data_IF_557862923168
#
_entry.id   IF_557862923168
#
_cell.length_a   1.000
_cell.length_b   1.000
_cell.length_c   1.000
_cell.angle_alpha   90.00
_cell.angle_beta   90.00
_cell.angle_gamma   90.00
#
_symmetry.space_group_name_H-M   'P 1'
#
loop_
_entity.id
_entity.type
_entity.pdbx_description
1 polymer ?
#
# COMPACT_ATOMS: atom_id res chain seq x y z
N UNK A 1 18.90 -20.46 -5.97
CA UNK A 1 18.49 -19.57 -5.67
C UNK A 1 19.44 -18.40 -5.46
N UNK A 2 18.71 -17.44 -6.53
CA UNK A 2 19.76 -16.09 -6.83
C UNK A 2 19.51 -15.20 -5.44
N UNK A 3 20.55 -15.58 -3.98
CA UNK A 3 20.57 -14.39 -3.14
C UNK A 3 20.55 -12.81 -3.62
N UNK A 4 21.36 -12.65 -4.53
CA UNK A 4 21.20 -11.26 -4.87
C UNK A 4 20.12 -10.76 -5.67
N UNK A 5 19.06 -11.22 -6.13
CA UNK A 5 18.16 -11.07 -6.79
C UNK A 5 16.87 -11.08 -5.53
N UNK A 6 16.91 -11.87 -4.66
CA UNK A 6 16.29 -12.29 -3.71
C UNK A 6 16.27 -10.83 -2.93
N UNK A 7 17.77 -10.41 -2.26
CA UNK A 7 18.38 -9.26 -1.17
C UNK A 7 17.55 -8.32 -2.25
N UNK A 8 17.28 -7.79 -3.72
CA UNK A 8 17.29 -6.88 -4.64
C UNK A 8 15.67 -6.42 -4.32
N UNK A 9 14.95 -7.50 -4.59
CA UNK A 9 13.42 -7.67 -4.51
C UNK A 9 13.35 -6.89 -2.59
N UNK A 10 13.58 -8.28 -1.35
CA UNK A 10 13.27 -7.01 -0.42
C UNK A 10 14.06 -6.26 0.06
N UNK A 11 14.46 -5.21 -0.26
CA UNK A 11 15.41 -3.98 -0.40
C UNK A 11 14.87 -2.88 -0.97
N UNK A 12 14.22 -3.32 -2.40
CA UNK A 12 13.29 -2.29 -3.13
C UNK A 12 11.38 -2.56 -2.79
N UNK A 13 11.08 -3.32 -2.69
CA UNK A 13 9.68 -3.49 -2.08
C UNK A 13 9.34 -2.86 -0.81
N UNK A 14 10.90 -2.96 0.06
CA UNK A 14 10.40 -2.71 1.62
C UNK A 14 11.02 -1.22 2.12
N UNK A 15 11.49 -0.66 0.82
CA UNK A 15 11.50 1.02 0.68
C UNK A 15 10.41 1.35 -0.13
N UNK A 16 9.88 0.94 -0.60
CA UNK A 16 8.80 1.07 -1.99
C UNK A 16 7.11 1.55 -0.85
N UNK A 17 7.64 0.03 -0.12
CA UNK A 17 5.79 -0.34 0.78
C UNK A 17 6.16 0.44 2.08
N UNK A 18 7.26 0.78 2.73
CA UNK A 18 7.71 1.56 3.82
C UNK A 18 6.89 0.94 5.06
N UNK A 19 6.55 -0.34 5.48
CA UNK A 19 6.26 -0.77 6.71
C UNK A 19 6.15 -0.04 7.34
N UNK A 20 7.28 0.60 8.23
CA UNK A 20 7.09 1.52 9.51
C UNK A 20 6.24 2.65 9.13
N UNK A 21 5.93 3.35 8.23
CA UNK A 21 5.22 4.37 7.85
C UNK A 21 3.64 3.78 7.60
N UNK A 22 3.67 2.99 6.91
CA UNK A 22 2.69 1.94 7.30
C UNK A 22 1.82 2.21 8.54
N UNK A 23 1.83 1.77 9.90
CA UNK A 23 2.02 1.65 10.84
C UNK A 23 0.69 2.67 11.33
N UNK A 24 1.31 4.04 11.17
CA UNK A 24 0.19 5.22 11.83
C UNK A 24 -0.76 5.47 10.96
N UNK A 25 -0.68 5.05 9.70
CA UNK A 25 -1.99 5.34 8.50
C UNK A 25 -2.96 4.30 9.16
N UNK A 26 -2.56 2.81 8.99
CA UNK A 26 -2.82 1.67 9.60
C UNK A 26 -3.71 1.76 11.32
N UNK A 27 -3.24 2.66 11.94
CA UNK A 27 -3.87 2.87 13.46
C UNK A 27 -4.44 3.85 13.42
N UNK A 28 -4.58 5.27 12.33
CA UNK A 28 -5.80 5.87 12.56
C UNK A 28 -7.00 5.71 11.56
N UNK A 29 -6.97 4.31 10.48
CA UNK A 29 -8.16 4.13 9.85
C UNK A 29 -8.72 2.36 10.62
N UNK A 30 -7.99 2.69 12.20
CA UNK A 30 -8.71 1.46 12.72
C UNK A 30 -8.77 2.02 14.25
N UNK A 31 -8.41 3.16 14.51
CA UNK A 31 -8.58 3.62 15.85
C UNK A 31 -10.06 3.36 16.24
N UNK A 32 -11.11 3.26 15.85
CA UNK A 32 -11.97 3.31 16.18
C UNK A 32 -12.81 1.32 16.53
N UNK A 33 -12.17 0.73 15.83
CA UNK A 33 -12.39 -0.74 15.58
C UNK A 33 -11.79 -1.78 17.28
N UNK A 34 -12.74 -2.46 17.36
CA UNK A 34 -12.16 -3.75 17.99
C UNK A 34 -11.02 -4.20 18.00
N UNK A 35 -10.31 -4.58 18.71
CA UNK A 35 -8.92 -5.32 19.11
C UNK A 35 -8.91 -6.84 17.67
N UNK A 36 -10.10 -7.51 17.93
CA UNK A 36 -10.40 -8.40 16.78
C UNK A 36 -10.59 -7.67 15.57
N UNK A 37 -11.11 -6.74 15.18
CA UNK A 37 -11.61 -6.48 14.14
C UNK A 37 -10.73 -6.17 13.33
N UNK A 38 -9.73 -5.21 14.23
CA UNK A 38 -8.54 -4.79 13.38
C UNK A 38 -7.85 -5.74 13.07
N UNK A 39 -7.71 -6.97 13.83
CA UNK A 39 -6.30 -7.72 13.59
C UNK A 39 -6.83 -8.48 12.16
N UNK A 40 -7.66 -8.80 12.39
CA UNK A 40 -8.91 -9.17 11.24
C UNK A 40 -8.63 -8.26 9.58
N UNK A 41 -8.94 -6.65 9.58
CA UNK A 41 -9.04 -5.96 8.88
C UNK A 41 -6.77 -6.27 8.50
N UNK A 42 -6.33 -6.30 9.61
CA UNK A 42 -4.37 -6.35 8.87
C UNK A 42 -4.66 -7.88 8.19
N UNK A 43 -4.95 -8.27 8.43
CA UNK A 43 -5.08 -9.95 7.25
C UNK A 43 -5.54 -9.68 6.44
N UNK A 44 -7.04 -8.96 6.35
CA UNK A 44 -7.54 -8.88 4.89
C UNK A 44 -6.95 -8.32 4.13
N UNK A 45 -5.99 -6.76 4.60
CA UNK A 45 -5.26 -6.16 3.86
C UNK A 45 -4.05 -6.64 3.35
N UNK A 46 -3.91 -7.76 3.78
CA UNK A 46 -2.64 -8.30 3.44
C UNK A 46 -3.04 -9.00 2.54
N UNK A 47 -4.27 -9.67 2.59
CA UNK A 47 -4.86 -11.06 1.14
C UNK A 47 -4.76 -10.12 -0.21
N UNK A 48 -5.92 -8.68 0.39
CA UNK A 48 -5.96 -7.91 -0.83
C UNK A 48 -4.40 -7.51 -1.52
N UNK A 49 -3.81 -7.02 -0.73
CA UNK A 49 -2.42 -6.77 -1.20
C UNK A 49 -1.76 -7.96 -2.10
N UNK A 50 -1.60 -8.93 -1.79
CA UNK A 50 -1.08 -10.18 -1.83
C UNK A 50 -1.82 -10.83 -3.06
N UNK A 51 -3.28 -10.54 -3.15
CA UNK A 51 -3.78 -11.10 -4.37
C UNK A 51 -3.61 -9.89 -5.55
N UNK A 52 -3.90 -8.49 -5.47
CA UNK A 52 -3.23 -7.39 -6.73
C UNK A 52 -1.92 -7.60 -7.16
N UNK A 53 -1.11 -7.66 -6.07
CA UNK A 53 0.49 -7.96 -6.40
C UNK A 53 0.81 -9.41 -7.29
N UNK A 54 -0.16 -10.47 -7.03
CA UNK A 54 0.33 -11.73 -7.83
C UNK A 54 -0.71 -11.78 -8.93
N UNK A 55 -1.83 -11.03 -9.10
CA UNK A 55 -2.31 -10.75 -9.90
C UNK A 55 -2.06 -10.04 -11.30
N UNK A 56 -1.07 -8.52 -11.28
CA UNK A 56 -0.84 -7.82 -12.15
C UNK A 56 1.16 -8.45 -12.26
N UNK A 57 1.66 -8.96 -10.91
CA UNK A 57 3.02 -9.83 -11.56
C UNK A 57 2.66 -10.34 -12.22
N UNK A 58 1.47 -11.62 -12.42
CA UNK A 58 0.88 -12.66 -13.78
C UNK A 58 0.59 -12.28 -14.90
N UNK A 59 -0.46 -10.96 -14.90
CA UNK A 59 -0.95 -10.23 -15.98
C UNK A 59 -1.41 -9.42 -16.19
N UNK A 60 -0.62 -8.43 -15.30
CA UNK A 60 -0.56 -6.95 -15.32
C UNK A 60 0.03 -6.19 -16.71
N UNK A 61 1.28 -6.57 -17.48
CA UNK A 61 1.30 -6.06 -18.49
C UNK A 61 0.30 -6.22 -19.76
N UNK A 62 -0.47 -7.80 -19.70
CA UNK A 62 -1.65 -7.85 -20.69
C UNK A 62 -2.58 -6.73 -20.21
N UNK A 63 -3.41 -6.86 -18.71
CA UNK A 63 -4.31 -5.89 -18.77
C UNK A 63 -4.00 -4.72 -19.16
N UNK A 64 -2.73 -4.00 -18.70
CA UNK A 64 -2.35 -2.89 -19.07
C UNK A 64 -2.56 -2.21 -20.93
N UNK A 65 -1.90 -3.17 -21.43
CA UNK A 65 -1.77 -3.42 -22.77
C UNK A 65 -3.36 -3.44 -23.10
N UNK A 66 -4.07 -4.47 -22.91
CA UNK A 66 -5.45 -4.75 -23.24
C UNK A 66 -6.17 -3.43 -23.04
N UNK A 67 -5.99 -2.68 -21.63
CA UNK A 67 -6.97 -1.39 -21.39
C UNK A 67 -6.40 -0.18 -21.76
N UNK A 68 -5.38 0.18 -22.74
CA UNK A 68 -4.86 1.06 -23.35
C UNK A 68 -3.93 1.85 -22.08
N UNK A 69 -3.87 1.46 -20.75
CA UNK A 69 -3.74 1.94 -19.53
C UNK A 69 -1.74 2.17 -19.57
N UNK A 70 -1.52 3.67 -18.62
CA UNK A 70 -0.10 3.76 -18.49
C UNK A 70 0.02 3.23 -16.97
N UNK A 71 1.56 2.96 -16.76
CA UNK A 71 1.64 2.92 -15.38
C UNK A 71 1.51 4.26 -14.70
N UNK A 72 1.62 5.15 -15.50
CA UNK A 72 1.53 6.75 -14.95
C UNK A 72 -0.28 7.04 -14.84
N UNK A 73 -0.66 6.52 -15.68
CA UNK A 73 -2.48 6.45 -15.28
C UNK A 73 -2.64 6.19 -14.27
N UNK A 74 -2.34 4.83 -13.85
CA UNK A 74 -2.68 3.91 -12.40
C UNK A 74 -2.32 4.33 -11.11
N UNK A 75 -0.76 5.33 -11.45
CA UNK A 75 0.10 6.00 -10.27
C UNK A 75 -0.60 7.55 -10.19
N UNK A 76 -1.71 8.26 -10.90
CA UNK A 76 -2.08 9.32 -10.92
C UNK A 76 -3.43 9.03 -9.84
N UNK A 77 -4.02 7.73 -10.57
CA UNK A 77 -5.65 7.46 -9.91
C UNK A 77 -5.04 6.60 -8.62
N UNK A 78 -4.32 5.99 -7.90
CA UNK A 78 -3.60 5.60 -6.43
C UNK A 78 -3.45 7.30 -6.10
N UNK A 79 -2.90 8.04 -6.78
CA UNK A 79 -2.64 9.24 -5.82
C UNK A 79 -4.21 10.14 -5.51
N UNK A 80 -4.62 10.60 -6.15
CA UNK A 80 -5.93 10.87 -5.99
C UNK A 80 -6.80 10.12 -4.80
N UNK A 81 -6.82 8.71 -5.10
CA UNK A 81 -7.47 8.33 -3.72
C UNK A 81 -6.48 8.27 -2.45
N UNK A 82 -5.65 8.49 -2.72
CA UNK A 82 -4.50 8.86 -1.31
C UNK A 82 -4.79 10.27 -0.96
N UNK A 83 -5.29 11.12 -1.28
CA UNK A 83 -5.62 12.47 -1.28
C UNK A 83 -6.87 12.58 -1.04
N UNK A 84 -7.81 11.59 -1.36
CA UNK A 84 -8.67 11.63 -0.61
C UNK A 84 -9.11 11.12 1.01
N UNK A 85 -8.34 10.43 1.48
CA UNK A 85 -7.82 9.55 2.62
C UNK A 85 -7.24 10.40 3.39
N UNK A 86 -6.06 11.42 3.20
CA UNK A 86 -5.34 11.89 3.54
C UNK A 86 -6.20 13.28 3.94
N UNK A 87 -6.86 14.06 3.04
CA UNK A 87 -8.07 15.05 3.82
C UNK A 87 -8.96 14.61 4.71
N UNK A 88 -9.73 13.03 4.61
CA UNK A 88 -10.23 12.46 5.95
C UNK A 88 -9.45 12.59 7.22
N UNK A 89 -8.45 11.76 7.10
CA UNK A 89 -7.57 11.66 7.95
C UNK A 89 -7.88 13.29 8.45
N UNK A 90 -7.09 14.38 8.23
CA UNK A 90 -6.54 15.59 8.65
C UNK A 90 -8.10 16.37 9.01
N UNK A 91 -9.40 16.59 7.84
CA UNK A 91 -10.29 17.06 8.79
C UNK A 91 -11.48 16.48 9.66
N UNK A 92 -10.41 14.93 10.23
CA UNK A 92 -11.10 14.07 11.08
C UNK A 92 -12.37 13.55 10.65
N UNK A 93 -12.88 13.28 9.46
CA UNK A 93 -14.36 12.57 8.92
C UNK A 93 -14.20 11.26 9.01
N UNK A 94 -13.21 10.68 9.11
CA UNK A 94 -13.44 9.54 9.61
C UNK A 94 -14.22 8.96 11.16
N UNK A 95 -14.74 9.89 11.88
CA UNK A 95 -15.62 10.12 13.15
C UNK A 95 -16.98 9.75 12.38
N UNK A 96 -17.55 9.87 11.39
CA UNK A 96 -19.26 9.96 11.46
C UNK A 96 -19.46 8.58 11.69
N UNK A 97 -20.83 8.28 11.81
CA UNK A 97 -21.30 7.43 11.79
C UNK A 97 -22.45 7.10 11.01
N UNK A 98 -22.01 7.82 9.66
CA UNK A 98 -23.01 7.31 8.80
C UNK A 98 -21.80 6.31 7.48
N UNK A 99 -20.41 6.57 7.99
CA UNK A 99 -19.25 5.93 7.49
C UNK A 99 -18.82 4.66 8.09
N UNK A 100 -19.14 4.37 9.17
CA UNK A 100 -19.08 3.14 9.90
C UNK A 100 -19.73 2.41 9.18
N UNK A 101 -20.66 2.18 8.51
CA UNK A 101 -21.18 1.42 7.40
C UNK A 101 -20.93 1.18 6.23
N UNK A 102 -20.15 2.36 5.87
CA UNK A 102 -19.89 2.39 4.34
C UNK A 102 -17.97 1.95 4.25
N UNK A 103 -17.31 1.40 5.76
CA UNK A 103 -15.99 1.63 5.69
C UNK A 103 -15.62 0.07 6.85
N UNK A 104 -16.63 -1.25 6.25
CA UNK A 104 -16.65 -2.44 6.62
C UNK A 104 -15.53 -3.14 5.75
N UNK A 105 -15.38 -2.47 5.18
CA UNK A 105 -14.16 -2.96 3.81
C UNK A 105 -12.66 -1.89 3.91
N UNK A 106 -12.31 -1.31 4.85
CA UNK A 106 -11.36 -0.51 5.30
C UNK A 106 -9.64 -1.17 4.33
N UNK A 107 -10.08 -2.66 4.54
CA UNK A 107 -8.93 -3.51 4.51
C UNK A 107 -8.88 -3.97 2.77
N UNK A 108 -9.89 -3.53 1.67
CA UNK A 108 -10.05 -4.02 0.75
C UNK A 108 -9.57 -2.57 -0.60
N UNK A 109 -10.42 -1.07 0.19
CA UNK A 109 -10.08 0.08 -0.21
C UNK A 109 -10.18 1.06 0.77
N UNK A 110 -8.79 1.86 1.47
CA UNK A 110 -7.23 1.92 0.34
C UNK A 110 -6.19 1.00 0.99
N UNK A 111 -6.17 0.41 2.21
CA UNK A 111 -5.11 -0.14 2.52
C UNK A 111 -4.47 -1.29 1.67
N UNK A 112 -5.49 -2.47 1.64
CA UNK A 112 -4.79 -3.30 0.02
C UNK A 112 -4.65 -3.02 -1.10
N UNK A 113 -5.11 -1.83 -1.41
CA UNK A 113 -5.05 -1.14 -2.99
C UNK A 113 -4.07 -0.12 -3.44
N UNK A 114 -4.18 1.05 -2.77
CA UNK A 114 -3.41 1.76 -3.16
C UNK A 114 -2.27 1.89 -2.28
N UNK A 115 -2.30 1.07 -0.69
CA UNK A 115 -1.22 1.52 0.46
C UNK A 115 -0.52 1.22 0.36
N UNK A 116 -0.68 -0.35 0.16
CA UNK A 116 0.32 -1.75 0.09
C UNK A 116 0.35 -2.34 -0.71
N UNK A 117 -0.65 -3.00 -1.82
CA UNK A 117 0.07 -2.66 -3.35
C UNK A 117 0.14 -1.99 -4.26
N UNK A 118 0.78 -0.59 -3.43
CA UNK A 118 0.29 0.58 -4.85
C UNK A 118 1.45 0.88 -6.09
N UNK A 119 1.26 1.37 -7.06
CA UNK A 119 1.66 1.68 -7.83
C UNK A 119 3.04 1.25 -8.02
N UNK A 120 3.76 1.62 -7.04
CA UNK A 120 5.25 1.70 -7.70
C UNK A 120 5.85 0.04 -7.11
N UNK A 121 4.98 -0.68 -5.82
CA UNK A 121 5.01 -2.09 -5.62
C UNK A 121 4.94 -2.84 -6.73
N UNK A 122 3.53 -2.32 -7.48
CA UNK A 122 3.36 -3.53 -8.80
C UNK A 122 4.27 -3.36 -9.88
N UNK A 123 4.84 -2.00 -10.28
CA UNK A 123 5.70 -1.92 -11.28
C UNK A 123 6.73 -2.56 -10.75
N UNK A 124 7.56 -2.50 -9.53
CA UNK A 124 8.85 -3.04 -8.82
C UNK A 124 8.41 -4.45 -9.34
N UNK A 125 7.20 -5.07 -8.76
CA UNK A 125 7.74 -6.71 -9.52
C UNK A 125 7.39 -7.13 -10.30
N UNK A 126 6.05 -6.24 -11.52
CA UNK A 126 6.39 -6.69 -12.86
C UNK A 126 7.88 -6.77 -13.89
N UNK A 127 8.65 -5.46 -13.60
CA UNK A 127 9.74 -5.62 -13.27
C UNK A 127 10.66 -6.78 -13.39
N UNK A 128 10.81 -7.03 -11.85
CA UNK A 128 11.05 -8.19 -11.24
C UNK A 128 11.22 -9.88 -11.79
N UNK A 129 9.96 -9.71 -12.21
CA UNK A 129 9.34 -10.67 -12.81
C UNK A 129 9.59 -10.89 -14.59
N UNK A 130 9.98 -10.11 -14.94
CA UNK A 130 10.00 -9.32 -16.18
C UNK A 130 11.84 -9.87 -16.85
N UNK A 131 12.16 -9.45 -15.87
CA UNK A 131 14.01 -9.49 -16.05
C UNK A 131 13.83 -11.26 -15.30
N UNK A 132 13.02 -11.91 -15.16
CA UNK A 132 13.34 -13.54 -14.33
C UNK A 132 13.17 -14.39 -15.79
N UNK A 133 14.01 -15.51 -16.12
CA UNK A 133 14.01 -16.05 -16.63
C UNK A 133 13.71 -17.56 -16.68
N UNK A 134 14.67 -18.18 -15.34
CA UNK A 134 14.53 -19.34 -14.72
C UNK A 134 13.67 -19.42 -13.38
N UNK A 135 13.32 -20.78 -13.19
CA UNK A 135 11.78 -21.03 -12.27
C UNK A 135 12.45 -20.74 -11.04
N UNK A 136 14.32 -20.62 -10.59
CA UNK A 136 14.57 -19.84 -9.47
C UNK A 136 14.67 -18.53 -9.03
N UNK A 137 14.88 -17.42 -10.01
CA UNK A 137 14.35 -16.62 -9.76
C UNK A 137 13.02 -15.55 -9.68
N UNK A 138 12.26 -16.87 -10.36
CA UNK A 138 10.99 -16.65 -9.66
C UNK A 138 10.63 -16.94 -8.82
N UNK A 139 11.02 -17.78 -8.16
CA UNK A 139 10.88 -18.26 -6.16
C UNK A 139 11.62 -16.82 -5.86
N UNK A 140 12.81 -16.77 -5.98
CA UNK A 140 13.61 -15.38 -5.34
C UNK A 140 12.61 -14.60 -5.38
N UNK A 141 11.89 -13.58 -6.75
CA UNK A 141 11.23 -13.02 -6.38
C UNK A 141 9.66 -13.16 -5.57
N UNK A 142 8.81 -14.13 -5.88
CA UNK A 142 8.18 -14.90 -4.87
C UNK A 142 8.76 -15.01 -3.31
N UNK A 143 9.69 -15.45 -3.16
CA UNK A 143 10.06 -15.91 -1.31
C UNK A 143 10.36 -13.73 -0.96
N UNK A 144 10.57 -12.97 -1.41
CA UNK A 144 11.03 -11.38 -1.56
C UNK A 144 9.81 -10.66 -1.31
N UNK A 145 8.19 -10.73 -2.32
CA UNK A 145 7.25 -10.66 -1.97
C UNK A 145 6.67 -11.15 -0.41
N UNK A 146 6.82 -12.48 -0.24
CA UNK A 146 6.51 -12.75 0.82
C UNK A 146 6.98 -12.38 2.21
N UNK A 147 7.97 -12.49 2.12
CA UNK A 147 9.40 -11.36 2.88
C UNK A 147 8.57 -10.05 3.71
N UNK A 148 8.39 -9.24 2.42
CA UNK A 148 8.11 -7.84 2.78
C UNK A 148 6.75 -7.49 3.22
N UNK A 149 5.79 -8.60 2.69
CA UNK A 149 4.29 -8.59 2.57
C UNK A 149 3.86 -9.13 4.33
N UNK A 150 4.78 -10.26 4.83
CA UNK A 150 5.27 -10.92 6.13
C UNK A 150 5.60 -9.18 6.99
N UNK A 151 6.76 -8.09 6.47
CA UNK A 151 6.80 -7.50 7.84
C UNK A 151 5.55 -6.22 7.62
N UNK A 152 4.82 -6.12 6.47
CA UNK A 152 4.12 -5.84 6.73
C UNK A 152 2.80 -5.99 7.30
N UNK A 153 2.75 -6.97 7.65
CA UNK A 153 1.36 -7.55 8.54
C UNK A 153 2.25 -7.50 9.99
N UNK A 154 3.11 -7.48 9.93
CA UNK A 154 4.00 -7.67 11.02
C UNK A 154 4.17 -6.39 12.03
N UNK A 155 4.56 -5.18 11.02
CA UNK A 155 3.97 -3.63 11.45
C UNK A 155 2.51 -3.59 11.57
N UNK A 156 1.57 -3.99 11.07
CA UNK A 156 0.35 -3.75 11.38
C UNK A 156 -0.67 -4.48 12.96
N UNK A 157 0.18 -5.20 13.03
CA UNK A 157 -0.09 -6.52 14.24
C UNK A 157 0.42 -5.54 15.18
N UNK A 158 1.65 -4.70 14.98
CA UNK A 158 2.19 -3.83 16.20
C UNK A 158 1.77 -2.63 16.42
N UNK A 159 0.88 -2.35 15.29
CA UNK A 159 0.66 -1.12 15.10
C UNK A 159 -1.06 -1.09 17.02
N UNK A 160 -1.46 -2.49 17.05
CA UNK A 160 -2.54 -2.47 17.96
C UNK A 160 -1.23 -2.36 19.68
N UNK A 161 -0.63 -2.81 19.65
CA UNK A 161 0.26 -2.51 20.43
C UNK A 161 0.89 -0.81 21.22
N UNK A 162 1.30 -0.08 20.09
CA UNK A 162 1.71 1.35 20.11
C UNK A 162 0.17 2.12 20.09
N UNK A 163 -1.03 1.55 19.70
CA UNK A 163 -2.36 2.27 20.17
C UNK A 163 -2.39 2.41 21.76
N UNK A 164 -1.73 1.22 22.36
CA UNK A 164 -2.48 0.73 24.18
C UNK A 164 -0.99 2.19 24.59
N UNK A 165 0.05 2.27 24.23
CA UNK A 165 0.84 3.21 24.73
C UNK A 165 1.13 4.63 24.62
N UNK A 166 -0.16 4.88 23.43
CA UNK A 166 -0.19 6.54 22.84
C UNK A 166 -1.35 6.79 23.94
N UNK A 167 -2.86 6.24 23.86
CA UNK A 167 -4.04 6.41 24.36
C UNK A 167 -4.63 7.93 23.67
N UNK A 168 -5.45 7.90 23.37
CA UNK A 168 -6.95 8.61 22.73
C UNK A 168 -6.32 10.05 22.28
N UNK A 169 -5.79 10.64 22.84
CA UNK A 169 -4.83 11.72 22.77
C UNK A 169 -3.70 11.69 21.87
N UNK A 170 -3.25 10.65 21.87
CA UNK A 170 -1.58 10.02 21.27
C UNK A 170 -2.09 9.62 19.84
N UNK A 171 -3.23 9.10 20.04
CA UNK A 171 -3.86 8.27 18.37
C UNK A 171 -4.15 9.30 17.30
N UNK A 172 -4.98 10.53 18.03
CA UNK A 172 -4.95 11.61 17.59
C UNK A 172 -4.37 12.54 16.89
N UNK A 173 -3.16 13.23 17.58
CA UNK A 173 -1.92 13.35 17.34
C UNK A 173 -1.14 12.38 15.92
N UNK A 174 -1.17 11.30 16.26
CA UNK A 174 -0.60 10.33 15.40
C UNK A 174 -1.48 10.01 13.56
N UNK A 175 -2.48 9.72 13.86
CA UNK A 175 -3.80 10.38 12.83
C UNK A 175 -3.35 11.67 11.71
N UNK A 176 -2.97 12.70 12.43
CA UNK A 176 -3.09 14.03 11.56
C UNK A 176 -1.65 14.25 10.98
N UNK A 177 -0.54 13.42 11.92
CA UNK A 177 0.69 13.63 11.32
C UNK A 177 0.67 12.36 10.02
N UNK A 178 0.19 10.84 10.00
CA UNK A 178 -0.47 10.11 9.27
C UNK A 178 -1.40 11.16 8.10
N UNK A 179 -2.19 11.66 7.94
CA UNK A 179 -2.71 12.52 7.32
C UNK A 179 -1.69 13.53 6.41
N UNK A 180 -0.99 13.92 7.15
CA UNK A 180 0.13 14.80 6.49
C UNK A 180 0.83 13.86 5.67
N UNK A 181 1.27 13.36 6.09
CA UNK A 181 3.02 12.17 5.04
C UNK A 181 1.65 11.77 4.31
N UNK A 182 0.49 10.95 4.44
CA UNK A 182 0.28 10.70 3.25
C UNK A 182 -0.41 11.19 2.04
N UNK A 183 -0.58 13.01 2.44
CA UNK A 183 -0.68 13.94 1.14
C UNK A 183 -0.14 14.12 0.73
N UNK A 184 1.36 14.52 1.41
CA UNK A 184 2.80 14.56 1.04
C UNK A 184 2.93 13.45 -0.04
N UNK A 185 2.70 12.30 0.08
CA UNK A 185 2.71 10.94 -1.16
C UNK A 185 1.77 10.68 -2.26
N UNK A 186 0.85 11.40 -1.96
CA UNK A 186 -0.40 11.54 -3.06
C UNK A 186 0.18 12.17 -3.76
N UNK A 187 0.63 13.54 -3.68
CA UNK A 187 1.04 15.15 -4.31
C UNK A 187 2.06 14.36 -5.15
N UNK A 188 3.00 13.63 -4.40
CA UNK A 188 4.28 13.31 -5.17
C UNK A 188 3.92 12.05 -6.25
N UNK A 189 3.04 11.16 -6.07
CA UNK A 189 2.75 10.55 -7.38
C UNK A 189 1.85 11.16 -7.91
N UNK A 190 1.39 12.25 -7.92
CA UNK A 190 0.29 12.72 -9.13
C UNK A 190 0.76 13.45 -9.93
N UNK A 191 1.96 14.28 -9.06
CA UNK A 191 3.32 14.53 -10.00
C UNK A 191 4.29 13.84 -10.43
N UNK A 192 4.52 12.84 -10.42
CA UNK A 192 5.64 12.18 -11.13
C UNK A 192 4.21 11.31 -11.92
N UNK A 193 3.64 11.01 -11.91
CA UNK A 193 2.35 10.31 -13.12
C UNK A 193 2.36 11.50 -14.07
N UNK A 194 2.17 13.06 -13.66
CA UNK A 194 2.49 13.71 -14.56
C UNK A 194 3.17 14.23 -15.28
N UNK A 195 4.35 14.12 -14.70
CA UNK A 195 5.76 14.25 -15.77
C UNK A 195 6.17 13.01 -16.35
N UNK A 196 5.85 11.98 -16.33
CA UNK A 196 5.76 10.40 -17.06
C UNK A 196 4.46 10.80 -18.00
N UNK A 197 3.55 11.52 -17.88
CA UNK A 197 2.70 11.76 -19.00
C UNK A 197 3.33 12.91 -20.03
N UNK A 198 4.02 13.90 -19.47
CA UNK A 198 4.74 15.35 -20.42
C UNK A 198 6.09 14.32 -21.34
N UNK A 199 6.28 13.18 -20.42
CA UNK A 199 7.66 12.94 -21.02
C UNK A 199 7.66 11.75 -22.44
N UNK A 200 6.68 10.94 -21.63
CA UNK A 200 5.57 10.32 -23.01
C UNK A 200 4.90 10.71 -24.02
N UNK A 201 4.86 12.39 -23.91
CA UNK A 201 4.25 12.64 -25.55
C UNK A 201 5.36 13.63 -26.00
N UNK A 202 6.58 13.19 -26.44
CA UNK A 202 7.46 13.88 -26.72
C UNK A 202 8.54 13.27 -27.33
#
# INVERSE_FOLDING_TARGET
MDLQLLASVIVTLFVIMDPPGTVPIFMSLTAQMSAKDRNRSAFQALLVATGVIVVFAIFGQSILNYMHISLAALQGAGGLLLVLIALQLLTGSTSGEENAAKYKNVAFVPLGTPLMAGPGAIVAVMVFVQQSSQLAEYLAVGLGIAVVLGSLYLAMRFAGVVQRVLGENGVELVTRIAGLLLSAIAVQMIADAVQAFVKGAS
#
